data_IF_615628183980
#
_entry.id   IF_615628183980
#
_cell.length_a   1.000
_cell.length_b   1.000
_cell.length_c   1.000
_cell.angle_alpha   90.00
_cell.angle_beta   90.00
_cell.angle_gamma   90.00
#
_symmetry.space_group_name_H-M   'P 1'
#
loop_
_entity.id
_entity.type
_entity.pdbx_description
1 polymer ?
#
# COMPACT_ATOMS: atom_id res chain seq x y z
N UNK A 1 -1.11 25.55 -2.56
CA UNK A 1 -0.69 25.37 -3.63
C UNK A 1 0.51 24.09 -4.16
N UNK A 2 0.08 23.50 -5.33
CA UNK A 2 0.39 22.57 -5.79
C UNK A 2 -0.70 21.59 -6.30
N UNK A 3 0.01 20.32 -6.92
CA UNK A 3 -1.42 19.45 -7.43
C UNK A 3 -2.17 19.23 -7.01
N UNK A 4 -2.35 18.95 -5.78
CA UNK A 4 -2.73 18.23 -4.34
C UNK A 4 -3.43 19.92 -3.38
N UNK A 5 -4.80 19.51 -2.85
CA UNK A 5 -5.64 19.84 -2.16
C UNK A 5 -6.36 19.24 -1.07
N UNK A 6 -6.52 19.58 0.19
CA UNK A 6 -6.60 19.17 1.13
C UNK A 6 -8.08 19.68 2.04
N UNK A 7 -8.78 19.06 2.42
CA UNK A 7 -10.23 19.60 2.95
C UNK A 7 -10.29 19.27 4.27
N UNK A 8 -10.25 19.80 5.29
CA UNK A 8 -10.57 19.82 6.59
C UNK A 8 -12.09 20.01 6.75
N UNK A 9 -13.22 19.09 7.27
CA UNK A 9 -14.00 19.32 7.72
C UNK A 9 -14.52 18.72 9.35
N UNK A 10 -14.77 19.88 10.21
CA UNK A 10 -15.05 19.64 11.66
C UNK A 10 -16.19 20.12 11.87
N UNK A 11 -16.93 20.50 12.98
CA UNK A 11 -17.65 20.73 12.92
C UNK A 11 -17.30 22.22 14.46
N UNK A 12 -15.78 21.82 14.92
CA UNK A 12 -15.04 22.70 16.00
C UNK A 12 -14.59 23.86 15.43
N UNK A 13 -14.51 25.11 15.62
CA UNK A 13 -14.37 26.13 15.09
C UNK A 13 -12.44 26.06 15.08
N UNK A 14 -11.99 26.55 14.11
CA UNK A 14 -10.25 25.85 13.40
C UNK A 14 -9.95 27.56 13.28
N UNK A 15 -8.70 27.69 13.84
CA UNK A 15 -8.13 29.21 13.45
C UNK A 15 -6.55 28.85 12.81
N UNK A 16 -6.02 29.51 12.03
CA UNK A 16 -4.49 29.35 11.69
C UNK A 16 -3.47 30.00 12.67
N UNK A 17 -2.08 29.59 12.76
CA UNK A 17 -1.37 29.94 13.74
C UNK A 17 0.42 29.32 12.99
N UNK A 18 1.17 29.64 12.74
CA UNK A 18 2.48 29.57 12.31
C UNK A 18 2.31 28.62 11.24
N UNK A 19 1.54 28.69 10.34
CA UNK A 19 1.45 27.95 9.22
C UNK A 19 0.74 26.33 9.46
N UNK A 20 -0.10 26.04 10.88
CA UNK A 20 -0.51 25.12 11.08
C UNK A 20 -2.13 25.15 11.51
N UNK A 21 -3.27 24.57 11.49
CA UNK A 21 -4.56 24.82 11.76
C UNK A 21 -4.74 24.10 13.03
N UNK A 22 -4.95 25.32 13.98
CA UNK A 22 -5.44 24.91 15.67
C UNK A 22 -6.82 24.76 15.63
N UNK A 23 -6.93 24.29 16.98
CA UNK A 23 -8.50 24.07 17.01
C UNK A 23 -7.94 23.46 19.24
N UNK A 24 -8.87 24.04 19.53
CA UNK A 24 -9.29 23.70 21.47
C UNK A 24 -10.25 23.35 21.50
N UNK A 25 -11.37 22.39 22.16
CA UNK A 25 -12.17 21.75 22.01
C UNK A 25 -12.64 20.71 23.28
N UNK A 26 -13.54 20.74 24.41
CA UNK A 26 -14.00 20.04 24.87
C UNK A 26 -14.57 18.72 24.26
N UNK A 27 -14.46 17.45 24.48
CA UNK A 27 -15.21 16.62 24.62
C UNK A 27 -15.63 15.72 25.73
N UNK A 28 -17.21 15.67 26.17
CA UNK A 28 -18.08 15.16 27.24
C UNK A 28 -18.14 13.65 27.37
N UNK A 29 -18.08 12.70 27.86
CA UNK A 29 -17.97 11.56 28.08
C UNK A 29 -19.95 11.35 27.02
N UNK A 30 -19.12 10.26 26.18
CA UNK A 30 -20.41 10.05 24.94
C UNK A 30 -20.37 10.84 23.32
N UNK A 31 -19.71 12.17 23.94
CA UNK A 31 -20.20 12.98 22.78
C UNK A 31 -18.77 12.54 21.44
N UNK A 32 -19.27 12.88 20.48
CA UNK A 32 -18.37 12.29 19.39
C UNK A 32 -17.90 13.67 18.54
N UNK A 33 -17.05 13.73 18.35
CA UNK A 33 -16.74 15.09 17.44
C UNK A 33 -15.62 14.61 16.18
N UNK A 34 -16.38 14.63 14.87
CA UNK A 34 -15.62 14.33 13.63
C UNK A 34 -14.25 14.98 12.92
N UNK A 35 -13.29 14.50 12.49
CA UNK A 35 -12.55 15.78 12.34
C UNK A 35 -12.59 14.82 10.87
N UNK A 36 -12.54 15.09 9.21
CA UNK A 36 -13.01 14.22 8.56
C UNK A 36 -11.54 15.38 7.41
N UNK A 37 -10.59 14.86 6.76
CA UNK A 37 -9.66 15.11 6.08
C UNK A 37 -9.85 14.37 4.42
N UNK A 38 -10.06 15.27 3.53
CA UNK A 38 -10.36 14.78 2.56
C UNK A 38 -9.15 15.56 1.17
N UNK A 39 -8.59 14.38 0.55
CA UNK A 39 -7.55 14.44 -0.38
C UNK A 39 -7.95 14.86 -1.86
N UNK A 40 -8.07 15.59 -2.48
CA UNK A 40 -8.31 15.75 -4.14
C UNK A 40 -7.31 16.13 -4.51
N UNK A 41 -7.02 16.29 -6.04
CA UNK A 41 -6.43 16.96 -7.23
C UNK A 41 -7.12 18.23 -6.63
N UNK A 42 -5.67 19.70 -7.04
CA UNK A 42 -6.41 21.01 -7.00
C UNK A 42 -6.78 21.20 -8.02
N UNK A 43 -7.21 20.38 -9.38
CA UNK A 43 -7.56 21.38 -10.54
C UNK A 43 -9.46 20.62 -10.91
N UNK A 44 -9.66 19.52 -9.65
CA UNK A 44 -11.08 19.28 -9.28
C UNK A 44 -11.87 20.19 -8.84
N UNK A 45 -13.31 19.63 -8.68
CA UNK A 45 -14.27 20.82 -8.12
C UNK A 45 -14.08 20.24 -6.77
N UNK A 46 -14.72 20.98 -5.66
CA UNK A 46 -14.88 20.53 -4.21
C UNK A 46 -15.25 19.27 -4.17
N UNK A 47 -14.82 18.23 -3.17
CA UNK A 47 -15.23 17.16 -2.65
C UNK A 47 -16.33 17.18 -2.11
N UNK A 48 -17.76 16.62 -2.26
CA UNK A 48 -18.86 16.21 -1.30
C UNK A 48 -18.49 15.99 -0.42
N UNK A 49 -19.08 16.50 0.75
CA UNK A 49 -19.12 16.00 1.54
C UNK A 49 -19.10 14.75 2.57
N UNK A 50 -17.88 13.55 3.14
CA UNK A 50 -17.97 12.65 3.68
C UNK A 50 -19.17 12.91 5.29
N UNK A 51 -20.10 11.59 5.28
CA UNK A 51 -20.56 11.55 6.78
C UNK A 51 -19.28 10.89 7.00
N UNK A 52 -19.02 11.70 8.39
CA UNK A 52 -17.98 10.36 9.01
C UNK A 52 -18.28 9.09 10.07
N UNK A 53 -19.78 9.25 10.47
CA UNK A 53 -20.33 7.87 10.72
C UNK A 53 -20.57 6.82 9.98
N UNK A 54 -21.00 7.22 8.62
CA UNK A 54 -21.26 6.14 7.61
C UNK A 54 -20.05 5.93 6.90
N UNK A 55 -18.83 6.82 7.28
CA UNK A 55 -17.85 6.49 6.34
C UNK A 55 -16.58 5.50 7.43
N UNK A 56 -16.81 5.52 9.04
CA UNK A 56 -16.34 4.27 9.67
C UNK A 56 -17.20 3.16 9.87
N UNK A 57 -18.97 3.01 9.83
CA UNK A 57 -19.79 2.34 9.69
C UNK A 57 -19.06 1.21 8.59
N UNK A 58 -19.47 1.93 7.48
CA UNK A 58 -18.65 1.55 5.74
C UNK A 58 -17.49 0.49 6.42
N UNK A 59 -16.44 1.13 6.62
CA UNK A 59 -14.82 1.05 6.69
C UNK A 59 -15.05 -0.39 7.09
N UNK A 60 -15.69 -0.36 9.00
CA UNK A 60 -15.84 -1.37 9.75
C UNK A 60 -16.60 -2.93 9.02
N UNK A 61 -17.91 -2.51 8.51
CA UNK A 61 -18.51 -3.73 7.66
C UNK A 61 -17.49 -3.83 6.86
N UNK A 62 -16.68 -3.30 5.97
CA UNK A 62 -15.91 -3.93 4.65
C UNK A 62 -15.13 -4.70 5.56
N UNK A 63 -14.37 -4.55 6.33
CA UNK A 63 -13.27 -5.48 7.46
C UNK A 63 -13.60 -6.65 7.40
N UNK A 64 -14.94 -6.41 8.38
CA UNK A 64 -15.73 -7.43 9.24
C UNK A 64 -15.74 -8.82 8.37
N UNK A 65 -16.04 -7.91 6.92
CA UNK A 65 -17.20 -9.00 6.11
C UNK A 65 -16.25 -9.75 4.98
N UNK A 66 -14.33 -8.99 5.05
CA UNK A 66 -13.35 -9.55 4.53
C UNK A 66 -12.91 -10.29 5.25
N UNK A 67 -12.60 -10.01 6.50
CA UNK A 67 -11.81 -10.61 7.19
C UNK A 67 -12.59 -12.28 7.91
N UNK A 68 -14.15 -12.48 7.71
CA UNK A 68 -14.74 -13.58 7.72
C UNK A 68 -14.58 -14.60 7.01
N UNK A 69 -14.30 -14.38 5.65
CA UNK A 69 -14.11 -14.93 4.53
C UNK A 69 -12.75 -15.99 5.09
N UNK A 70 -12.09 -15.58 5.98
CA UNK A 70 -10.66 -16.32 6.03
C UNK A 70 -11.25 -18.08 6.34
N UNK A 71 -10.42 -18.96 5.76
CA UNK A 71 -10.52 -20.35 5.45
C UNK A 71 -9.44 -20.86 6.87
N UNK A 72 -8.28 -20.32 7.54
CA UNK A 72 -7.54 -20.31 8.33
C UNK A 72 -8.28 -20.78 10.13
N UNK A 73 -8.22 -21.99 10.37
CA UNK A 73 -8.66 -22.21 11.80
C UNK A 73 -7.67 -23.02 12.33
N UNK A 74 -6.43 -23.30 12.29
CA UNK A 74 -5.14 -23.68 12.66
C UNK A 74 -5.09 -22.53 14.29
N UNK A 75 -3.89 -23.09 15.32
CA UNK A 75 -3.82 -22.52 16.77
C UNK A 75 -3.56 -21.44 16.42
N UNK A 76 -2.94 -20.61 15.66
CA UNK A 76 -2.80 -19.25 15.47
C UNK A 76 -3.72 -18.46 14.92
N UNK A 77 -5.17 -19.09 15.20
CA UNK A 77 -6.05 -18.17 13.83
C UNK A 77 -6.32 -16.45 14.37
N UNK A 78 -6.02 -16.02 15.38
CA UNK A 78 -6.27 -14.71 15.85
C UNK A 78 -4.66 -13.78 15.11
N UNK A 79 -3.97 -14.25 15.27
CA UNK A 79 -2.54 -13.79 14.66
C UNK A 79 -2.64 -13.61 13.02
N UNK A 80 -3.08 -14.65 12.51
CA UNK A 80 -3.30 -14.87 11.30
C UNK A 80 -4.30 -13.96 10.74
N UNK A 81 -5.56 -13.72 10.95
CA UNK A 81 -6.17 -12.92 11.18
C UNK A 81 -5.61 -11.28 11.08
N UNK A 82 -4.99 -10.92 12.12
CA UNK A 82 -4.57 -9.49 12.41
C UNK A 82 -3.31 -9.49 11.30
N UNK A 83 -2.69 -10.59 11.07
CA UNK A 83 -1.57 -10.12 9.73
C UNK A 83 -2.10 -9.85 8.58
N UNK A 84 -3.13 -10.96 8.06
CA UNK A 84 -4.21 -10.96 6.79
C UNK A 84 -4.48 -9.31 6.76
N UNK A 85 -5.38 -8.91 7.68
CA UNK A 85 -5.48 -7.22 7.82
C UNK A 85 -4.58 -6.77 7.07
N UNK A 86 -3.19 -6.68 8.11
CA UNK A 86 -2.05 -5.85 7.60
C UNK A 86 -1.67 -6.27 6.07
N UNK A 87 -1.63 -7.26 5.51
CA UNK A 87 -1.02 -6.92 4.13
C UNK A 87 -1.67 -7.09 2.96
N UNK A 88 -3.37 -6.92 3.65
CA UNK A 88 -4.36 -6.66 2.45
C UNK A 88 -4.62 -4.82 2.76
N UNK A 89 -4.22 -4.54 3.81
CA UNK A 89 -4.08 -3.02 3.65
C UNK A 89 -2.45 -2.49 3.00
N UNK A 90 -2.00 -3.60 2.97
CA UNK A 90 -0.98 -2.95 1.83
C UNK A 90 -0.95 -3.11 0.33
N UNK A 91 -2.39 -3.73 -0.16
CA UNK A 91 -2.52 -3.67 -1.33
C UNK A 91 -3.36 -2.33 -2.18
N UNK A 92 -3.05 -1.77 -3.08
CA UNK A 92 -3.49 -0.80 -4.10
C UNK A 92 -4.59 -0.86 -4.66
N UNK A 93 -5.82 -1.05 -4.15
CA UNK A 93 -6.86 -0.81 -5.14
C UNK A 93 -7.14 -0.80 -5.97
N UNK A 94 -6.53 0.36 -6.67
CA UNK A 94 -6.64 0.65 -8.22
C UNK A 94 -6.08 -0.34 -9.07
N UNK A 95 -5.25 -0.71 -8.66
CA UNK A 95 -4.14 -1.71 -9.56
C UNK A 95 -3.81 -2.84 -9.07
N UNK A 96 -3.87 -3.21 -7.77
CA UNK A 96 -3.58 -4.33 -7.44
C UNK A 96 -2.04 -4.56 -6.74
N UNK A 97 -1.22 -3.85 -6.88
CA UNK A 97 0.13 -3.29 -6.36
C UNK A 97 0.10 -3.61 -5.24
N UNK A 98 1.15 -4.76 -4.20
CA UNK A 98 1.11 -4.52 -3.46
C UNK A 98 2.75 -3.98 -2.49
N UNK A 99 2.68 -2.63 -2.03
CA UNK A 99 3.91 -2.44 -1.10
C UNK A 99 4.70 -2.99 0.09
N UNK A 100 5.85 -3.10 -0.27
CA UNK A 100 6.38 -3.87 0.79
C UNK A 100 5.94 -2.97 2.38
N UNK A 101 6.09 -1.93 2.43
CA UNK A 101 5.71 -0.96 3.52
C UNK A 101 4.53 -0.08 3.01
N UNK A 102 3.99 0.61 3.98
CA UNK A 102 3.07 1.97 3.65
C UNK A 102 4.29 3.30 4.59
N UNK A 103 5.51 2.75 4.57
CA UNK A 103 6.48 3.73 5.17
C UNK A 103 7.74 4.18 4.33
N UNK A 104 7.87 5.47 4.64
CA UNK A 104 9.41 5.57 4.22
C UNK A 104 10.40 6.55 5.25
N UNK A 105 11.60 6.29 4.99
CA UNK A 105 12.28 6.77 5.81
C UNK A 105 12.03 6.64 7.14
N UNK A 106 11.04 5.31 7.84
CA UNK A 106 11.60 5.13 9.43
C UNK A 106 12.90 4.14 9.18
N UNK A 107 13.88 4.40 10.00
CA UNK A 107 14.73 3.22 10.51
C UNK A 107 14.77 2.45 10.89
N UNK A 108 15.52 1.67 10.31
CA UNK A 108 15.31 -0.21 10.66
C UNK A 108 16.43 0.22 12.58
N UNK A 109 17.08 1.01 12.64
CA UNK A 109 17.78 1.14 14.33
C UNK A 109 17.91 2.82 13.77
N UNK A 110 17.38 3.49 15.45
CA UNK A 110 17.30 4.85 15.31
C UNK A 110 18.83 5.18 15.12
N UNK A 111 18.40 6.35 14.94
CA UNK A 111 20.24 7.52 14.89
C UNK A 111 20.95 6.64 13.10
N UNK A 112 20.14 5.54 12.80
CA UNK A 112 21.03 4.83 11.52
C UNK A 112 21.07 5.34 10.12
N UNK A 113 21.93 4.77 9.66
CA UNK A 113 21.16 4.95 7.66
C UNK A 113 20.48 4.60 7.11
N UNK A 114 19.88 3.33 7.34
CA UNK A 114 18.91 2.60 6.88
C UNK A 114 17.15 2.68 6.71
N UNK A 115 17.29 4.02 6.33
CA UNK A 115 16.15 4.64 6.38
C UNK A 115 15.23 4.50 4.92
N UNK A 116 14.96 3.77 3.99
CA UNK A 116 14.42 3.64 3.07
C UNK A 116 13.46 3.83 2.32
N UNK A 117 12.60 4.00 1.55
CA UNK A 117 11.30 4.22 0.89
C UNK A 117 11.30 2.84 0.58
N UNK A 118 9.97 2.26 1.39
CA UNK A 118 9.30 0.73 1.13
C UNK A 118 8.12 0.93 0.60
N UNK A 119 7.46 2.42 0.08
CA UNK A 119 6.26 2.20 -0.85
C UNK A 119 5.91 1.56 -2.12
N UNK A 120 6.75 0.51 -2.96
CA UNK A 120 7.22 -0.03 -3.90
C UNK A 120 6.83 -1.73 -3.98
N UNK A 121 6.16 -1.94 -5.27
CA UNK A 121 5.71 -3.25 -5.33
C UNK A 121 7.35 -3.98 -5.22
N UNK A 122 7.29 -4.80 -4.27
CA UNK A 122 8.91 -5.90 -4.77
C UNK A 122 7.68 -7.01 -4.94
N UNK A 123 8.61 -7.63 -6.17
CA UNK A 123 8.11 -8.94 -6.82
C UNK A 123 8.01 -10.35 -5.61
N UNK A 124 9.09 -10.31 -5.16
CA UNK A 124 9.50 -11.16 -3.76
C UNK A 124 8.21 -10.86 -2.85
N UNK A 125 8.20 -9.77 -2.25
CA UNK A 125 7.20 -9.43 -1.12
C UNK A 125 6.15 -9.52 -1.43
N UNK A 126 5.51 -9.44 -2.57
CA UNK A 126 3.98 -9.79 -3.24
C UNK A 126 3.88 -10.89 -3.53
N UNK A 127 5.33 -11.60 -4.12
CA UNK A 127 4.69 -13.21 -4.41
C UNK A 127 4.10 -13.62 -2.95
N UNK A 128 4.82 -13.38 -1.58
CA UNK A 128 4.93 -14.03 -0.21
C UNK A 128 3.56 -13.59 0.14
N UNK A 129 3.27 -12.59 -0.05
CA UNK A 129 1.98 -11.51 0.47
C UNK A 129 0.73 -13.07 -0.60
N UNK A 130 0.62 -13.24 -1.54
CA UNK A 130 0.26 -14.01 -2.11
C UNK A 130 -0.12 -15.37 -1.85
N UNK A 131 0.88 -15.89 -1.57
CA UNK A 131 0.85 -17.26 -0.99
C UNK A 131 0.53 -17.28 0.31
N UNK A 132 0.29 -16.11 1.29
CA UNK A 132 -0.42 -15.90 2.44
C UNK A 132 -1.73 -15.65 2.20
N UNK A 133 -2.43 -14.98 1.05
CA UNK A 133 -3.66 -14.46 0.80
C UNK A 133 -4.74 -16.31 0.46
N UNK A 134 -3.97 -16.49 -0.40
CA UNK A 134 -4.36 -17.71 -1.29
C UNK A 134 -4.12 -18.86 -0.41
N UNK A 135 -3.92 -19.06 0.36
CA UNK A 135 -2.77 -20.03 1.17
C UNK A 135 -4.53 -20.37 2.45
N UNK A 136 -4.78 -18.81 2.75
CA UNK A 136 -6.00 -18.65 3.41
C UNK A 136 -7.20 -18.52 2.48
N UNK A 137 -7.65 -18.63 1.56
CA UNK A 137 -9.23 -18.42 1.05
C UNK A 137 -8.96 -17.30 0.05
N UNK A 138 -8.16 -16.65 -0.12
CA UNK A 138 -8.46 -14.69 -1.16
C UNK A 138 -7.81 -14.75 -2.51
N UNK A 139 -8.65 -15.06 -3.14
CA UNK A 139 -8.82 -15.44 -4.70
C UNK A 139 -8.45 -13.53 -5.66
N UNK A 140 -9.27 -13.18 -4.75
CA UNK A 140 -9.90 -11.80 -5.63
C UNK A 140 -8.34 -11.07 -5.75
N UNK A 141 -7.48 -11.00 -4.23
CA UNK A 141 -5.92 -10.22 -4.11
C UNK A 141 -5.15 -10.76 -5.24
N UNK A 142 -5.32 -11.98 -5.58
CA UNK A 142 -4.63 -12.48 -6.11
C UNK A 142 -4.30 -12.40 -7.66
N UNK A 143 -6.15 -12.20 -8.35
CA UNK A 143 -6.20 -11.96 -9.60
C UNK A 143 -5.78 -10.72 -9.93
N UNK A 144 -6.07 -9.53 -9.19
CA UNK A 144 -6.00 -8.26 -9.02
C UNK A 144 -4.15 -8.23 -8.97
N UNK A 145 -3.39 -8.35 -8.58
CA UNK A 145 -1.93 -8.57 -8.40
C UNK A 145 -1.41 -9.49 -10.20
N UNK A 146 -1.79 -10.35 -10.41
CA UNK A 146 -1.88 -10.99 -11.66
C UNK A 146 -1.90 -10.22 -12.38
N UNK A 147 -2.88 -9.34 -12.86
CA UNK A 147 -3.38 -8.41 -13.61
C UNK A 147 -2.38 -7.18 -13.44
N UNK A 148 -2.26 -6.92 -12.53
CA UNK A 148 -1.21 -5.81 -12.20
C UNK A 148 0.29 -6.26 -12.88
N UNK A 149 0.72 -7.40 -12.43
CA UNK A 149 2.11 -7.97 -12.55
C UNK A 149 2.18 -8.52 -14.38
N UNK A 150 1.60 -8.45 -15.02
CA UNK A 150 1.53 -8.28 -16.39
C UNK A 150 1.86 -7.49 -17.35
N UNK A 151 0.61 -6.65 -16.54
CA UNK A 151 1.04 -4.94 -17.06
C UNK A 151 2.31 -4.05 -16.58
N UNK A 152 3.17 -4.62 -15.71
CA UNK A 152 4.32 -3.98 -15.10
C UNK A 152 5.23 -4.29 -15.49
N UNK A 153 5.16 -5.63 -16.27
CA UNK A 153 6.63 -6.61 -16.58
C UNK A 153 5.96 -6.56 -18.46
N UNK A 154 4.65 -6.26 -19.17
CA UNK A 154 4.81 -6.26 -20.90
C UNK A 154 6.16 -5.77 -21.06
N UNK A 155 6.57 -6.53 -21.86
CA UNK A 155 7.42 -6.41 -23.05
C UNK A 155 8.74 -7.59 -22.57
N UNK A 156 10.18 -7.29 -22.82
CA UNK A 156 11.28 -8.35 -22.59
C UNK A 156 11.26 -8.76 -21.02
N UNK A 157 11.41 -10.09 -20.92
CA UNK A 157 11.55 -10.80 -19.70
C UNK A 157 13.23 -10.84 -18.92
N UNK A 158 13.91 -10.16 -19.88
CA UNK A 158 15.03 -9.65 -19.54
C UNK A 158 15.46 -8.47 -19.17
N UNK A 159 14.33 -7.71 -18.87
CA UNK A 159 14.22 -6.11 -18.70
C UNK A 159 13.74 -6.22 -16.72
N UNK A 160 13.23 -7.47 -16.68
CA UNK A 160 12.07 -7.74 -15.66
C UNK A 160 13.27 -7.13 -14.01
N UNK A 161 12.46 -6.33 -13.43
CA UNK A 161 12.91 -5.47 -12.09
C UNK A 161 12.70 -5.75 -10.67
N UNK A 162 13.42 -5.66 -9.54
CA UNK A 162 12.80 -6.50 -8.45
C UNK A 162 11.77 -5.87 -7.99
N UNK A 163 11.28 -4.55 -8.27
CA UNK A 163 10.61 -3.74 -8.13
C UNK A 163 9.71 -2.45 -8.60
N UNK A 164 8.87 -1.97 -8.65
CA UNK A 164 7.80 -1.34 -9.18
C UNK A 164 6.94 -0.53 -8.74
N UNK A 165 7.21 1.06 -9.37
CA UNK A 165 5.82 1.57 -8.89
C UNK A 165 4.59 0.73 -8.61
N UNK A 166 3.68 1.33 -7.88
CA UNK A 166 1.88 0.80 -7.51
C UNK A 166 1.48 0.81 -8.94
N UNK A 167 1.45 1.71 -9.64
CA UNK A 167 1.15 1.90 -11.45
C UNK A 167 1.86 0.80 -12.15
N UNK A 168 3.04 0.23 -11.69
CA UNK A 168 3.94 -0.41 -12.63
C UNK A 168 5.11 0.12 -13.28
N UNK A 169 5.16 1.82 -12.85
CA UNK A 169 6.51 2.51 -13.03
C UNK A 169 8.18 2.30 -12.66
N UNK A 170 8.64 2.28 -13.72
CA UNK A 170 9.85 1.62 -13.53
C UNK A 170 10.90 2.69 -12.81
N UNK A 171 10.53 4.02 -13.44
CA UNK A 171 11.58 4.99 -12.68
C UNK A 171 11.39 5.52 -11.16
N UNK A 172 12.56 4.59 -10.15
CA UNK A 172 12.54 5.11 -8.96
C UNK A 172 14.13 5.55 -8.16
N UNK A 173 14.00 6.74 -9.01
CA UNK A 173 15.23 7.51 -8.70
C UNK A 173 14.99 8.08 -7.03
N UNK A 174 16.27 7.26 -6.34
CA UNK A 174 16.76 7.96 -5.16
C UNK A 174 16.51 9.45 -4.62
N UNK A 175 16.03 9.77 -3.87
CA UNK A 175 16.45 11.41 -3.37
C UNK A 175 16.48 11.82 -1.87
N UNK A 176 17.59 12.09 -1.00
CA UNK A 176 17.11 12.60 0.35
C UNK A 176 17.08 13.79 0.57
N UNK A 177 16.19 14.10 1.47
CA UNK A 177 15.32 15.22 2.10
C UNK A 177 16.08 16.25 3.17
N UNK A 178 16.93 16.74 2.96
CA UNK A 178 18.19 17.37 3.93
C UNK A 178 17.14 18.38 5.14
N UNK A 179 16.22 19.07 4.25
CA UNK A 179 15.42 19.54 5.19
C UNK A 179 14.89 19.10 6.25
N UNK A 180 14.17 17.40 6.00
CA UNK A 180 13.35 16.55 6.96
C UNK A 180 14.31 16.89 8.22
N UNK A 181 13.00 16.24 9.46
CA UNK A 181 14.34 16.20 10.98
C UNK A 181 14.55 14.28 10.77
N UNK A 182 13.62 13.58 10.14
CA UNK A 182 13.36 12.64 10.41
C UNK A 182 12.20 11.89 11.39
N UNK A 183 12.21 10.84 11.58
CA UNK A 183 11.31 9.93 12.61
C UNK A 183 12.51 10.03 13.49
N UNK A 184 12.40 10.77 14.70
CA UNK A 184 12.91 10.65 16.13
C UNK A 184 14.71 11.29 15.80
N UNK A 185 14.52 11.99 15.09
CA UNK A 185 15.83 12.86 14.53
C UNK A 185 16.43 11.81 13.61
N UNK A 186 16.45 10.75 13.16
CA UNK A 186 17.22 9.79 12.11
C UNK A 186 17.49 9.91 10.60
N UNK A 187 18.15 10.42 10.50
CA UNK A 187 19.08 11.09 9.15
C UNK A 187 19.90 9.81 8.28
N UNK A 188 19.54 9.64 6.91
CA UNK A 188 18.61 10.28 6.19
C UNK A 188 17.47 10.49 6.02
N UNK A 189 16.58 11.56 5.66
CA UNK A 189 14.97 11.07 4.81
C UNK A 189 15.39 11.09 3.64
N UNK A 190 14.50 10.08 2.71
CA UNK A 190 15.15 9.43 1.14
C UNK A 190 13.82 9.36 1.23
N UNK A 191 13.59 9.55 -0.22
CA UNK A 191 12.10 9.16 -1.25
C UNK A 191 12.71 8.41 -2.32
N UNK A 192 12.05 7.60 -3.02
CA UNK A 192 12.72 6.27 -3.96
C UNK A 192 13.64 5.13 -3.41
N UNK A 193 14.01 4.83 -4.34
CA UNK A 193 14.48 3.21 -3.89
C UNK A 193 16.17 3.28 -5.02
N UNK A 194 17.39 3.16 -4.49
CA UNK A 194 17.94 2.95 -5.04
C UNK A 194 18.00 1.32 -5.91
N UNK A 195 17.75 0.24 -4.74
CA UNK A 195 17.94 -1.00 -5.09
C UNK A 195 16.94 -1.09 -7.04
N UNK A 196 16.09 -0.32 -7.39
CA UNK A 196 15.64 -0.57 -8.32
C UNK A 196 16.21 -0.90 -9.66
N UNK A 197 17.89 -0.60 -9.08
CA UNK A 197 19.11 -0.47 -10.46
C UNK A 197 19.74 -2.27 -9.99
N UNK A 198 19.38 -2.64 -9.03
CA UNK A 198 19.68 -3.86 -8.83
C UNK A 198 19.41 -5.22 -9.43
N UNK A 199 20.49 -6.38 -10.18
CA UNK A 199 19.60 -7.63 -10.74
C UNK A 199 19.71 -8.45 -9.42
N UNK A 200 18.47 -9.22 -9.36
CA UNK A 200 18.72 -10.16 -8.55
C UNK A 200 17.95 -11.53 -9.25
N UNK A 201 19.00 -12.93 -9.06
CA UNK A 201 18.26 -14.12 -10.17
C UNK A 201 16.75 -14.32 -9.31
N UNK A 202 16.40 -14.22 -8.28
CA UNK A 202 15.39 -14.62 -7.55
C UNK A 202 14.41 -14.28 -8.08
N UNK A 203 14.48 -12.87 -8.96
CA UNK A 203 13.11 -12.43 -9.23
C UNK A 203 12.32 -13.49 -10.28
N UNK A 204 12.54 -13.74 -10.94
CA UNK A 204 12.71 -14.81 -11.81
C UNK A 204 11.55 -16.08 -11.36
N UNK A 205 12.44 -16.85 -10.38
CA UNK A 205 11.59 -17.69 -9.43
C UNK A 205 10.45 -17.29 -8.93
N UNK A 206 10.35 -15.70 -8.40
CA UNK A 206 8.90 -15.26 -7.43
C UNK A 206 8.12 -15.35 -9.07
N UNK A 207 8.51 -14.63 -9.63
CA UNK A 207 7.43 -14.33 -10.89
C UNK A 207 6.59 -15.83 -11.47
N UNK A 208 7.83 -16.61 -11.57
CA UNK A 208 7.14 -18.10 -11.83
C UNK A 208 6.06 -18.64 -10.98
N UNK A 209 6.83 -18.24 -9.60
CA UNK A 209 6.03 -19.10 -8.37
C UNK A 209 3.95 -18.02 -8.20
N UNK A 210 4.01 -17.02 -8.33
CA UNK A 210 3.35 -16.23 -8.34
C UNK A 210 2.28 -16.66 -9.60
N UNK A 211 2.83 -16.61 -10.53
CA UNK A 211 1.92 -17.33 -11.94
C UNK A 211 1.50 -18.96 -11.92
N UNK A 212 1.93 -19.46 -10.52
CA UNK A 212 1.27 -20.68 -10.69
C UNK A 212 0.78 -20.97 -9.61
N UNK A 213 0.64 -20.04 -8.58
CA UNK A 213 -0.03 -20.22 -7.35
C UNK A 213 -1.25 -19.73 -8.33
N UNK A 214 -1.40 -18.72 -8.97
CA UNK A 214 -2.16 -17.91 -9.40
C UNK A 214 -3.28 -18.93 -10.60
N UNK A 215 -2.71 -20.37 -11.30
CA UNK A 215 -2.90 -20.85 -11.52
C UNK A 215 -4.07 -22.02 -11.06
N UNK A 216 -3.12 -22.36 -9.81
CA UNK A 216 -3.77 -23.81 -8.65
C UNK A 216 -4.94 -23.19 -8.46
N UNK A 217 -4.61 -21.62 -8.29
CA UNK A 217 -6.29 -21.28 -7.49
C UNK A 217 -6.96 -20.61 -8.73
N UNK A 218 -6.96 -21.27 -9.55
CA UNK A 218 -7.86 -21.15 -10.34
C UNK A 218 -8.77 -19.59 -11.19
N UNK A 219 -7.16 -19.33 -11.59
CA UNK A 219 -7.43 -18.07 -12.48
C UNK A 219 -7.13 -17.83 -13.89
N UNK A 220 -8.00 -17.87 -14.70
CA UNK A 220 -7.66 -17.69 -15.99
C UNK A 220 -6.65 -17.40 -17.05
N UNK A 221 -6.17 -18.16 -17.80
CA UNK A 221 -5.32 -17.90 -18.66
C UNK A 221 -5.24 -16.94 -19.22
N UNK A 222 -5.14 -15.48 -19.38
CA UNK A 222 -4.87 -14.48 -20.51
C UNK A 222 -3.75 -15.17 -21.29
N UNK A 223 -3.28 -14.90 -23.04
CA UNK A 223 -2.20 -15.34 -23.78
C UNK A 223 -1.57 -14.79 -23.35
N UNK A 224 -1.56 -13.10 -22.73
CA UNK A 224 -0.35 -12.51 -23.00
C UNK A 224 0.65 -12.94 -21.31
N UNK A 225 0.19 -13.75 -20.60
CA UNK A 225 0.21 -14.00 -19.13
C UNK A 225 1.52 -14.89 -19.95
N UNK A 226 1.27 -15.55 -20.50
CA UNK A 226 2.36 -16.93 -21.28
C UNK A 226 3.78 -16.14 -21.76
N UNK A 227 3.64 -15.15 -22.66
CA UNK A 227 4.93 -14.66 -22.77
C UNK A 227 6.39 -14.41 -21.95
N UNK A 228 5.49 -14.00 -20.79
CA UNK A 228 6.29 -13.98 -19.29
C UNK A 228 7.20 -14.85 -18.97
N UNK A 229 6.73 -16.13 -19.47
CA UNK A 229 6.84 -17.46 -19.17
C UNK A 229 8.13 -18.20 -20.04
N UNK A 230 7.94 -17.39 -21.24
CA UNK A 230 8.75 -18.58 -22.19
C UNK A 230 10.30 -17.75 -22.03
#
# INVERSE_FOLDING_TARGET
AGPDSVWLRTAVPTHGEDLTTVAEFEVAAGQRIPFVLTHTRSHLPRPEPVDPEQALAGTEQFWSEWISRCSYDGRWAADVRRSLVVVKALTYAPTGGIVAAATTSLPEQLGGSRNWDYRYCWLRDATFTLQALLGTGYTDEAAAWREWLVRAVAGDPAELRIMYGLDGSRRLPEQELPWLSGYEDSRPVRIGNAAAGQFQLDVWGEVLDGLHLGREAGLALDDTAWDVQR
#
